data_IF_654830453820
#
_entry.id   IF_654830453820
#
_cell.length_a   1.000
_cell.length_b   1.000
_cell.length_c   1.000
_cell.angle_alpha   90.00
_cell.angle_beta   90.00
_cell.angle_gamma   90.00
#
_symmetry.space_group_name_H-M   'P 1'
#
loop_
_entity.id
_entity.type
_entity.pdbx_description
1 polymer ?
#
# COMPACT_ATOMS: atom_id res chain seq x y z
N UNK A 1 -37.96 -14.06 -5.62
CA UNK A 1 -37.43 -12.75 -5.00
C UNK A 1 -36.95 -11.79 -6.65
N UNK A 2 -37.16 -10.98 -6.71
CA UNK A 2 -37.40 -10.38 -8.32
C UNK A 2 -35.63 -9.86 -8.14
N UNK A 3 -34.56 -10.43 -9.14
CA UNK A 3 -33.40 -10.00 -8.98
C UNK A 3 -33.19 -8.53 -9.45
N UNK A 4 -33.00 -7.78 -8.73
CA UNK A 4 -32.20 -6.35 -8.90
C UNK A 4 -31.21 -6.20 -9.64
N UNK A 5 -31.24 -5.57 -10.64
CA UNK A 5 -30.13 -5.40 -11.68
C UNK A 5 -29.05 -4.17 -10.94
N UNK A 6 -28.41 -4.79 -9.76
CA UNK A 6 -27.82 -4.05 -9.34
C UNK A 6 -26.21 -4.20 -9.59
N UNK A 7 -25.41 -3.03 -9.77
CA UNK A 7 -24.21 -3.42 -10.34
C UNK A 7 -23.17 -2.43 -9.45
N UNK A 8 -21.81 -3.19 -9.01
CA UNK A 8 -20.19 -2.57 -8.92
C UNK A 8 -19.88 -2.00 -9.93
N UNK A 9 -19.81 -0.75 -10.16
CA UNK A 9 -18.54 0.03 -10.75
C UNK A 9 -17.65 0.28 -10.28
N UNK A 10 -16.05 -0.23 -10.31
CA UNK A 10 -15.02 0.15 -9.80
C UNK A 10 -14.32 1.33 -10.47
N UNK A 11 -13.32 2.14 -9.95
CA UNK A 11 -12.92 2.77 -10.75
C UNK A 11 -11.62 3.10 -9.94
N UNK A 12 -10.41 3.27 -10.69
CA UNK A 12 -9.22 3.47 -9.94
C UNK A 12 -8.65 4.90 -10.97
N UNK A 13 -7.85 5.82 -10.12
CA UNK A 13 -7.46 7.48 -9.72
C UNK A 13 -8.83 7.76 -11.05
N UNK A 14 -10.40 7.82 -10.50
CA UNK A 14 -11.15 8.57 -11.82
C UNK A 14 -11.54 7.70 -12.48
N UNK A 15 -10.35 6.58 -13.38
CA UNK A 15 -11.02 5.68 -14.10
C UNK A 15 -11.73 4.28 -14.55
N UNK A 16 -12.84 4.57 -15.14
CA UNK A 16 -13.72 3.25 -14.54
C UNK A 16 -13.08 2.07 -15.27
N UNK A 17 -12.05 1.10 -14.37
CA UNK A 17 -12.06 -0.28 -14.54
C UNK A 17 -12.95 -1.48 -14.97
N UNK A 18 -14.30 -1.35 -14.86
CA UNK A 18 -14.97 -2.63 -15.05
C UNK A 18 -16.31 -2.23 -14.15
N UNK A 19 -17.53 -3.15 -14.44
CA UNK A 19 -18.87 -2.94 -13.47
C UNK A 19 -18.79 -4.39 -13.58
N UNK A 20 -19.44 -4.91 -12.64
CA UNK A 20 -19.71 -6.20 -11.85
C UNK A 20 -20.93 -6.22 -11.46
N UNK A 21 -21.36 -7.41 -12.27
CA UNK A 21 -23.32 -7.71 -11.75
C UNK A 21 -23.51 -7.55 -10.01
N UNK A 22 -24.33 -7.67 -9.40
CA UNK A 22 -24.41 -7.89 -7.96
C UNK A 22 -25.27 -8.96 -7.52
N UNK A 23 -25.58 -9.85 -6.90
CA UNK A 23 -26.96 -10.70 -6.55
C UNK A 23 -27.35 -11.73 -7.93
N UNK A 24 -25.90 -11.74 -9.02
CA UNK A 24 -26.91 -12.51 -10.42
C UNK A 24 -26.69 -14.47 -9.99
N UNK A 25 -25.98 -14.45 -9.25
CA UNK A 25 -26.00 -16.04 -9.03
C UNK A 25 -26.70 -16.56 -7.32
N UNK A 26 -27.75 -15.78 -7.00
CA UNK A 26 -27.98 -16.06 -5.63
C UNK A 26 -27.12 -17.06 -4.20
N UNK A 27 -25.93 -16.59 -5.13
CA UNK A 27 -25.02 -16.89 -3.34
C UNK A 27 -24.24 -15.45 -2.69
N UNK A 28 -24.11 -15.54 -1.01
CA UNK A 28 -24.29 -14.40 -0.37
C UNK A 28 -22.63 -14.05 -0.88
N UNK A 29 -21.68 -15.10 -1.28
CA UNK A 29 -20.54 -14.20 -1.83
C UNK A 29 -20.26 -14.53 -3.06
N UNK A 30 -19.82 -13.82 -3.95
CA UNK A 30 -19.63 -13.85 -5.22
C UNK A 30 -17.67 -13.49 -5.22
N UNK A 31 -17.03 -14.23 -6.13
CA UNK A 31 -15.91 -13.82 -6.65
C UNK A 31 -15.53 -13.42 -7.79
N UNK A 32 -14.58 -12.28 -7.79
CA UNK A 32 -14.63 -11.36 -9.04
C UNK A 32 -12.61 -11.15 -9.08
N UNK A 33 -12.48 -10.85 -10.43
CA UNK A 33 -11.12 -10.95 -10.92
C UNK A 33 -11.19 -9.92 -11.50
N UNK A 34 -10.01 -8.52 -11.85
CA UNK A 34 -10.36 -7.55 -12.43
C UNK A 34 -8.99 -7.67 -12.60
N UNK A 35 -8.32 -7.41 -13.75
CA UNK A 35 -7.24 -6.85 -13.78
C UNK A 35 -6.58 -5.25 -14.45
N UNK A 36 -5.92 -4.86 -13.75
CA UNK A 36 -5.56 -3.60 -13.78
C UNK A 36 -4.55 -3.08 -14.78
N UNK A 37 -4.59 -2.37 -15.57
CA UNK A 37 -3.39 -2.25 -16.62
C UNK A 37 -2.38 -1.43 -15.46
N UNK A 38 -1.10 -2.24 -15.81
CA UNK A 38 0.04 -1.12 -15.27
C UNK A 38 0.26 0.57 -15.47
N UNK A 39 -0.18 0.51 -16.59
CA UNK A 39 -0.02 2.15 -17.19
C UNK A 39 -1.05 3.33 -16.80
N UNK A 40 -2.31 2.68 -15.62
CA UNK A 40 -2.94 3.44 -14.91
C UNK A 40 -2.43 3.43 -13.24
N UNK A 41 -1.83 2.50 -13.17
CA UNK A 41 -0.55 2.86 -11.47
C UNK A 41 -0.07 3.81 -11.07
N UNK A 42 0.08 5.03 -10.39
CA UNK A 42 1.24 5.75 -9.62
C UNK A 42 1.12 5.40 -8.43
N UNK A 43 2.36 6.07 -8.08
CA UNK A 43 2.33 5.81 -6.30
C UNK A 43 1.55 5.61 -5.48
N UNK A 44 0.80 6.63 -5.91
CA UNK A 44 -0.87 6.79 -5.20
C UNK A 44 -2.03 5.92 -5.61
N UNK A 45 -2.70 5.35 -5.37
CA UNK A 45 -3.89 4.61 -6.09
C UNK A 45 -4.82 4.88 -5.47
N UNK A 46 -6.11 5.60 -5.83
CA UNK A 46 -7.27 5.69 -5.56
C UNK A 46 -8.72 4.80 -6.00
N UNK A 47 -8.51 3.59 -5.66
CA UNK A 47 -10.05 2.66 -5.94
C UNK A 47 -10.67 2.97 -5.20
N UNK A 48 -11.71 3.48 -5.98
CA UNK A 48 -13.28 3.62 -5.51
C UNK A 48 -14.55 2.46 -6.49
N UNK A 49 -15.30 2.34 -5.27
CA UNK A 49 -16.25 1.59 -5.63
C UNK A 49 -17.98 2.73 -6.02
N UNK A 50 -18.75 2.44 -6.40
CA UNK A 50 -20.04 2.57 -6.96
C UNK A 50 -20.92 1.89 -7.19
N UNK A 51 -21.99 1.68 -6.29
CA UNK A 51 -23.49 0.65 -6.66
C UNK A 51 -24.55 1.55 -7.48
N UNK A 52 -24.34 1.01 -8.61
CA UNK A 52 -25.60 1.41 -9.48
C UNK A 52 -26.86 0.40 -9.19
N UNK A 53 -27.74 0.84 -8.55
CA UNK A 53 -29.20 0.10 -8.75
C UNK A 53 -30.11 0.46 -9.83
N UNK A 54 -30.52 -0.54 -10.52
CA UNK A 54 -31.09 -0.78 -11.85
C UNK A 54 -32.51 -0.15 -11.38
N UNK A 55 -33.26 -0.27 -10.23
CA UNK A 55 -34.45 -0.31 -10.61
C UNK A 55 -35.22 1.28 -9.99
N UNK A 56 -35.82 1.89 -11.02
CA UNK A 56 -36.77 3.16 -10.74
C UNK A 56 -36.01 4.24 -10.32
N UNK A 57 -36.18 5.50 -11.49
CA UNK A 57 -36.33 6.89 -11.55
C UNK A 57 -36.94 7.44 -10.42
N UNK A 58 -37.27 7.07 -9.24
CA UNK A 58 -38.64 7.26 -8.47
C UNK A 58 -37.89 7.48 -7.22
N UNK A 59 -37.88 8.41 -6.89
CA UNK A 59 -37.03 8.65 -5.41
C UNK A 59 -38.20 8.37 -4.21
N UNK A 60 -37.89 7.36 -3.52
CA UNK A 60 -38.58 6.69 -3.05
C UNK A 60 -38.32 6.95 -1.69
N UNK A 61 -39.28 7.85 -0.47
CA UNK A 61 -38.95 8.34 0.88
C UNK A 61 -38.79 7.37 1.85
N UNK A 62 -39.43 6.17 1.51
CA UNK A 62 -39.05 4.93 2.43
C UNK A 62 -37.64 4.06 2.10
N UNK A 63 -36.95 4.77 2.46
CA UNK A 63 -35.47 4.22 2.34
C UNK A 63 -35.24 2.91 3.73
N UNK A 64 -35.77 1.99 3.01
CA UNK A 64 -35.61 0.92 3.95
C UNK A 64 -33.75 0.30 3.06
N UNK A 65 -32.89 0.41 4.04
CA UNK A 65 -31.38 0.29 4.68
C UNK A 65 -31.04 -0.93 4.00
N UNK A 66 -31.50 -1.51 2.54
CA UNK A 66 -31.62 -2.90 2.03
C UNK A 66 -30.41 -3.31 0.92
N UNK A 67 -29.68 -1.86 0.72
CA UNK A 67 -28.68 -1.85 -0.80
C UNK A 67 -27.06 -2.00 -0.25
N UNK A 68 -26.58 -3.33 0.48
CA UNK A 68 -25.00 -3.21 1.37
C UNK A 68 -24.41 -4.07 0.34
N UNK A 69 -23.29 -3.76 -0.30
CA UNK A 69 -22.08 -4.55 -0.53
C UNK A 69 -21.15 -4.91 0.52
N UNK A 70 -20.80 -5.47 0.93
CA UNK A 70 -19.30 -6.13 1.54
C UNK A 70 -18.43 -6.63 1.28
N UNK A 71 -17.36 -6.18 1.22
CA UNK A 71 -16.30 -6.44 0.78
C UNK A 71 -15.49 -7.24 1.80
N UNK A 72 -15.06 -8.66 1.35
CA UNK A 72 -14.45 -9.83 2.50
C UNK A 72 -12.70 -9.18 2.77
N UNK A 73 -12.67 -9.30 3.95
CA UNK A 73 -11.10 -9.16 4.11
C UNK A 73 -9.94 -10.06 3.40
N UNK A 74 -10.86 -11.38 2.58
CA UNK A 74 -10.23 -12.13 1.88
C UNK A 74 -9.55 -11.56 0.26
N UNK A 75 -10.32 -10.28 -0.12
CA UNK A 75 -10.02 -9.50 -1.04
C UNK A 75 -8.49 -9.18 -1.10
N UNK A 76 -7.56 -9.29 -2.25
CA UNK A 76 -6.11 -8.95 -2.24
C UNK A 76 -5.72 -8.16 -3.43
N UNK A 77 -5.05 -7.66 -3.39
CA UNK A 77 -4.33 -6.85 -4.56
C UNK A 77 -3.03 -7.73 -5.09
N UNK A 78 -3.03 -8.27 -6.24
CA UNK A 78 -1.63 -8.62 -6.47
C UNK A 78 -1.12 -7.72 -7.14
N UNK A 79 0.03 -7.92 -7.45
CA UNK A 79 1.02 -6.80 -8.85
C UNK A 79 2.43 -7.18 -8.49
N UNK A 80 3.37 -7.39 -10.22
CA UNK A 80 4.22 -7.57 -9.86
C UNK A 80 5.24 -6.19 -10.61
N UNK A 81 6.56 -5.80 -9.59
CA UNK A 81 7.07 -5.21 -9.77
C UNK A 81 8.56 -5.28 -10.54
N UNK A 82 9.32 -4.26 -10.71
CA UNK A 82 10.69 -4.42 -11.69
C UNK A 82 11.37 -3.38 -10.98
N UNK A 83 12.11 -3.27 -10.32
CA UNK A 83 13.30 -3.01 -9.27
C UNK A 83 13.91 -2.09 -10.62
N UNK A 84 13.81 -0.51 -10.52
CA UNK A 84 15.03 -0.02 -11.57
C UNK A 84 16.54 0.33 -11.00
N UNK A 85 17.34 0.42 -12.01
CA UNK A 85 18.52 0.76 -11.59
C UNK A 85 18.61 2.25 -11.48
N UNK A 86 18.25 2.69 -10.13
CA UNK A 86 18.57 4.18 -9.89
C UNK A 86 20.16 4.48 -9.89
N UNK A 87 20.44 5.95 -9.98
CA UNK A 87 21.82 6.04 -9.76
C UNK A 87 22.11 6.62 -8.36
N UNK A 88 23.28 6.38 -7.64
CA UNK A 88 23.69 6.07 -6.47
C UNK A 88 23.54 8.23 -5.99
N UNK A 89 22.04 8.77 -5.76
CA UNK A 89 21.88 10.14 -5.09
C UNK A 89 21.46 9.57 -4.04
N UNK A 90 22.04 10.81 -2.88
CA UNK A 90 21.37 11.14 -2.00
C UNK A 90 20.33 11.97 -1.98
N UNK A 91 19.62 12.55 -2.89
CA UNK A 91 18.31 13.13 -3.43
C UNK A 91 17.12 12.33 -2.99
N UNK A 92 17.76 11.13 -2.89
CA UNK A 92 16.25 10.06 -3.01
C UNK A 92 16.13 9.73 -1.69
N UNK A 93 16.78 9.83 -1.15
CA UNK A 93 16.56 9.83 0.53
C UNK A 93 15.03 10.13 0.70
N UNK A 94 14.14 9.13 1.77
CA UNK A 94 15.09 7.95 2.22
C UNK A 94 14.67 7.44 1.53
N UNK A 95 13.74 6.72 0.14
CA UNK A 95 14.08 5.64 -0.55
C UNK A 95 15.43 5.32 -0.64
N UNK A 96 15.84 3.37 -0.77
CA UNK A 96 14.91 2.58 -1.02
C UNK A 96 14.60 2.34 0.60
N UNK A 97 15.00 2.63 1.36
CA UNK A 97 14.79 2.06 3.03
C UNK A 97 13.50 2.65 3.37
N UNK A 98 13.14 3.83 3.05
CA UNK A 98 11.54 3.92 3.56
C UNK A 98 10.43 4.36 2.46
N UNK A 99 9.56 3.92 2.09
CA UNK A 99 8.29 4.63 1.32
C UNK A 99 7.18 5.43 2.27
N UNK A 100 7.31 6.39 2.17
CA UNK A 100 5.82 7.12 2.63
C UNK A 100 4.21 6.38 2.56
N UNK A 101 4.22 5.78 1.45
CA UNK A 101 2.98 4.89 0.68
C UNK A 101 2.90 3.66 1.12
N UNK A 102 4.00 3.17 1.90
CA UNK A 102 3.99 2.02 2.30
C UNK A 102 3.00 2.08 2.97
N UNK A 103 2.20 0.98 3.31
CA UNK A 103 0.91 0.15 4.60
C UNK A 103 0.97 -0.55 5.35
N UNK A 104 2.59 -0.88 5.47
CA UNK A 104 3.23 -2.26 6.34
C UNK A 104 4.12 -1.20 7.31
N UNK A 105 4.17 -1.73 8.28
CA UNK A 105 5.80 -1.24 9.02
C UNK A 105 6.98 -1.08 8.01
N UNK A 106 7.76 -0.51 7.95
CA UNK A 106 9.18 -0.47 7.48
C UNK A 106 9.82 -1.42 8.15
N UNK A 107 10.87 -1.94 7.87
CA UNK A 107 12.15 -2.87 8.37
C UNK A 107 13.47 -2.39 7.71
N UNK A 108 14.38 -1.69 8.55
CA UNK A 108 15.82 -1.07 8.04
C UNK A 108 16.44 -2.01 8.38
N UNK A 109 17.68 -2.24 7.73
CA UNK A 109 18.79 -2.61 8.53
C UNK A 109 19.60 -1.74 8.80
N UNK A 110 20.14 -1.52 10.01
CA UNK A 110 21.77 -0.47 10.16
C UNK A 110 22.57 -1.06 10.62
N UNK A 111 23.39 -1.16 9.98
CA UNK A 111 25.12 -1.82 10.05
C UNK A 111 25.90 -0.75 10.27
N UNK A 112 26.56 -1.30 11.69
CA UNK A 112 27.85 -0.69 11.92
C UNK A 112 29.33 -1.44 12.22
N UNK A 113 30.36 -0.62 12.09
CA UNK A 113 31.37 -1.52 11.84
C UNK A 113 31.53 -2.30 13.54
N UNK A 114 32.97 -3.18 13.03
CA UNK A 114 32.97 -3.84 14.80
C UNK A 114 33.12 -3.20 16.14
N UNK A 115 33.93 -2.00 15.65
CA UNK A 115 34.82 -1.21 16.92
C UNK A 115 33.72 0.16 16.82
N UNK A 116 32.83 -0.17 16.54
CA UNK A 116 31.82 1.19 16.50
C UNK A 116 31.77 2.21 18.21
N UNK A 117 32.35 3.17 17.91
CA UNK A 117 32.63 4.71 18.57
C UNK A 117 30.64 5.04 19.04
N UNK A 118 31.08 5.92 20.42
CA UNK A 118 29.68 6.49 20.40
C UNK A 118 29.01 7.94 19.78
N UNK A 119 29.96 8.49 18.89
CA UNK A 119 29.87 9.04 17.89
C UNK A 119 28.95 8.56 16.42
N UNK A 120 28.95 7.04 16.13
CA UNK A 120 28.81 6.62 15.27
C UNK A 120 27.41 5.65 15.69
N UNK A 121 26.88 5.55 17.15
CA UNK A 121 25.78 5.28 17.54
C UNK A 121 24.49 6.97 17.62
N UNK A 122 25.57 7.82 17.96
CA UNK A 122 24.90 9.08 17.98
C UNK A 122 24.46 9.59 16.52
N UNK A 123 24.91 9.50 15.34
CA UNK A 123 24.60 9.36 13.87
C UNK A 123 23.65 8.72 13.67
N UNK A 124 23.51 7.26 14.47
CA UNK A 124 22.61 6.18 13.77
C UNK A 124 21.51 7.05 14.81
N UNK A 125 21.48 7.15 15.68
CA UNK A 125 20.11 7.45 16.93
C UNK A 125 19.66 8.62 15.31
N UNK A 126 20.22 10.04 15.14
CA UNK A 126 19.52 10.71 14.56
C UNK A 126 18.76 10.56 13.25
N UNK A 127 19.58 9.54 12.47
CA UNK A 127 18.91 8.82 11.34
C UNK A 127 17.66 8.31 11.47
N UNK A 128 17.87 6.89 12.56
CA UNK A 128 16.70 6.27 13.49
C UNK A 128 15.38 7.36 13.80
N UNK A 129 15.88 8.76 14.52
CA UNK A 129 14.56 9.53 15.07
C UNK A 129 13.88 10.33 14.16
N UNK A 130 14.74 10.52 12.70
CA UNK A 130 14.19 11.26 11.83
C UNK A 130 13.16 10.13 10.83
N UNK A 131 14.03 8.68 10.75
CA UNK A 131 12.81 7.90 10.15
C UNK A 131 12.00 7.53 10.98
N UNK A 132 11.93 7.67 12.08
CA UNK A 132 10.66 7.37 13.02
C UNK A 132 9.50 8.29 12.58
N UNK A 133 10.01 9.79 12.68
CA UNK A 133 9.09 10.68 12.26
C UNK A 133 8.46 10.41 10.81
N UNK A 134 9.27 10.14 9.74
CA UNK A 134 8.56 9.90 8.82
C UNK A 134 7.73 8.29 8.61
N UNK A 135 7.98 7.44 9.44
CA UNK A 135 6.72 6.36 9.83
C UNK A 135 5.45 6.65 10.36
N UNK A 136 5.76 8.10 11.05
CA UNK A 136 4.03 8.19 11.72
C UNK A 136 3.49 6.86 12.08
N UNK A 137 1.92 7.08 12.29
CA UNK A 137 0.97 5.72 12.87
C UNK A 137 1.77 4.40 12.15
N UNK A 138 2.20 3.91 11.20
CA UNK A 138 2.63 2.62 10.48
C UNK A 138 3.33 2.02 11.32
N UNK A 139 4.59 2.38 12.10
CA UNK A 139 5.53 1.79 12.93
C UNK A 139 7.00 1.64 11.69
N UNK A 140 7.88 1.51 12.66
CA UNK A 140 9.69 1.23 11.90
C UNK A 140 10.20 0.07 12.68
N UNK A 141 11.07 -0.50 12.39
CA UNK A 141 11.38 -1.26 12.92
C UNK A 141 13.04 -1.35 12.58
N UNK A 142 13.92 -1.34 13.12
CA UNK A 142 15.48 -0.97 13.13
C UNK A 142 16.66 -1.86 13.16
N UNK A 143 16.78 -2.96 12.12
CA UNK A 143 17.65 -3.91 12.41
C UNK A 143 19.47 -3.96 12.28
N UNK A 144 19.70 -3.62 13.79
CA UNK A 144 21.17 -3.31 14.20
C UNK A 144 22.27 -4.18 13.50
N UNK A 145 22.34 -4.29 12.72
CA UNK A 145 23.98 -5.21 12.29
C UNK A 145 25.05 -4.84 12.66
N UNK A 146 26.02 -5.92 13.55
CA UNK A 146 27.18 -6.24 13.87
C UNK A 146 28.20 -6.46 13.08
N UNK A 147 29.23 -5.63 12.57
CA UNK A 147 30.46 -6.14 11.50
C UNK A 147 29.96 -7.68 10.72
N UNK A 148 28.93 -6.80 9.77
CA UNK A 148 28.00 -7.59 8.89
C UNK A 148 27.21 -6.48 7.83
N UNK A 149 27.36 -6.96 6.42
CA UNK A 149 26.44 -5.79 5.83
C UNK A 149 24.66 -6.84 6.20
N UNK A 150 23.86 -5.38 5.66
CA UNK A 150 22.97 -5.99 5.13
C UNK A 150 22.35 -6.61 3.87
N UNK A 151 21.74 -7.68 4.06
CA UNK A 151 21.35 -8.63 2.51
C UNK A 151 20.90 -7.89 1.34
N UNK A 152 20.18 -6.74 1.90
CA UNK A 152 19.22 -5.70 0.93
C UNK A 152 19.64 -4.47 0.60
N UNK A 153 18.64 -3.78 1.14
CA UNK A 153 18.86 -2.14 1.00
C UNK A 153 19.05 -2.00 2.94
N UNK A 154 19.95 -1.31 3.00
CA UNK A 154 20.08 -1.10 4.75
C UNK A 154 21.32 0.35 5.07
N UNK A 155 21.59 0.65 5.57
CA UNK A 155 22.17 2.15 5.94
C UNK A 155 23.60 1.84 6.88
N UNK A 156 24.20 1.97 6.25
CA UNK A 156 25.66 1.95 6.68
C UNK A 156 26.34 3.27 8.07
N UNK A 157 26.96 3.14 8.57
CA UNK A 157 27.29 4.25 9.65
C UNK A 157 28.82 3.93 9.99
N UNK A 158 29.57 4.73 9.34
CA UNK A 158 31.12 5.13 9.60
C UNK A 158 31.50 6.47 9.62
N UNK A 159 33.28 6.39 9.91
CA UNK A 159 34.23 7.59 9.46
C UNK A 159 34.50 7.39 8.11
N UNK A 160 34.53 9.00 7.73
CA UNK A 160 35.15 8.52 6.32
C UNK A 160 36.87 8.12 6.50
N UNK A 161 37.23 7.19 5.49
CA UNK A 161 38.17 6.26 5.52
C UNK A 161 39.29 7.64 4.73
#
# INVERSE_FOLDING_TARGET
MATRNATLQLMLNGQPLGTLPLGAEGKDISHYQLDIPAELMVSSNNLSFKINDGDGMQCRLDNHDTSRVTILPASHFSWESQQLNISNDLSYFPRPFFDSMQMTPADIAIAYPQNATADIFSAAALVSSWLGIQADYRGIEFDALRDRLPEKHGIIIGHPG
#
